data_IF_426906851402
#
_entry.id   IF_426906851402
#
_cell.length_a   1.000
_cell.length_b   1.000
_cell.length_c   1.000
_cell.angle_alpha   90.00
_cell.angle_beta   90.00
_cell.angle_gamma   90.00
#
_symmetry.space_group_name_H-M   'P 1'
#
loop_
_entity.id
_entity.type
_entity.pdbx_description
1 polymer ?
#
# COMPACT_ATOMS: atom_id res chain seq x y z
N UNK A 1 -19.88 11.36 36.42
CA UNK A 1 -19.00 11.42 35.23
C UNK A 1 -18.51 9.99 35.30
N UNK A 2 -18.87 9.53 34.72
CA UNK A 2 -18.85 7.88 33.91
C UNK A 2 -17.58 7.55 33.57
N UNK A 3 -16.42 6.75 34.09
CA UNK A 3 -15.04 6.36 33.31
C UNK A 3 -15.69 5.31 32.71
N UNK A 4 -15.51 5.34 31.13
CA UNK A 4 -15.84 4.23 30.46
C UNK A 4 -15.13 3.57 30.28
N UNK A 5 -15.32 1.90 30.40
CA UNK A 5 -14.67 0.54 30.62
C UNK A 5 -13.26 0.72 30.16
N UNK A 6 -11.93 1.49 30.60
CA UNK A 6 -10.78 1.42 30.13
C UNK A 6 -10.15 0.15 30.19
N UNK A 7 -10.80 -0.96 31.02
CA UNK A 7 -10.16 -2.29 30.94
C UNK A 7 -10.38 -3.19 29.44
N UNK A 8 -12.17 -2.60 28.54
CA UNK A 8 -12.09 -3.29 27.56
C UNK A 8 -11.20 -2.99 26.22
N UNK A 9 -11.02 -1.52 26.20
CA UNK A 9 -10.15 -1.24 25.28
C UNK A 9 -8.62 -1.68 26.04
N UNK A 10 -8.16 -1.76 27.08
CA UNK A 10 -6.84 -2.03 27.58
C UNK A 10 -6.84 -3.75 27.81
N UNK A 11 -7.76 -4.23 27.65
CA UNK A 11 -7.44 -6.23 27.24
C UNK A 11 -6.65 -6.28 26.11
N UNK A 12 -5.62 -6.96 26.11
CA UNK A 12 -4.76 -7.79 25.13
C UNK A 12 -5.96 -9.59 25.10
N UNK A 13 -6.98 -8.82 25.15
CA UNK A 13 -7.85 -9.91 24.74
C UNK A 13 -7.45 -10.33 22.40
N UNK A 14 -7.42 -11.50 22.28
CA UNK A 14 -6.94 -11.41 20.78
C UNK A 14 -8.41 -10.89 20.47
N UNK A 15 -8.73 -9.98 19.09
CA UNK A 15 -10.00 -9.53 18.74
C UNK A 15 -10.08 -10.92 17.94
N UNK A 16 -12.02 -10.69 18.08
CA UNK A 16 -12.50 -11.94 17.62
C UNK A 16 -12.11 -12.48 16.21
N UNK A 17 -11.98 -13.19 15.49
CA UNK A 17 -11.21 -14.11 14.62
C UNK A 17 -12.46 -13.94 13.53
N UNK A 18 -13.69 -13.46 13.78
CA UNK A 18 -14.75 -12.87 12.61
C UNK A 18 -14.27 -12.28 11.41
N UNK A 19 -14.59 -13.06 10.48
CA UNK A 19 -14.23 -12.38 8.88
C UNK A 19 -14.89 -10.95 9.16
N UNK A 20 -14.21 -9.70 9.33
CA UNK A 20 -15.31 -8.66 9.32
C UNK A 20 -16.27 -8.92 8.09
N UNK A 21 -17.57 -8.48 8.25
CA UNK A 21 -18.46 -8.36 7.58
C UNK A 21 -18.27 -7.33 6.53
N UNK A 22 -18.44 -7.70 5.02
CA UNK A 22 -18.16 -7.32 3.86
C UNK A 22 -16.64 -7.50 3.07
N UNK A 23 -15.80 -7.81 4.06
CA UNK A 23 -14.41 -7.81 3.72
C UNK A 23 -14.51 -9.01 2.31
N UNK A 24 -13.20 -9.03 1.60
CA UNK A 24 -12.89 -9.62 0.18
C UNK A 24 -11.57 -9.85 0.32
N UNK A 25 -10.88 -11.21 0.11
CA UNK A 25 -9.81 -11.96 -0.34
C UNK A 25 -9.51 -12.26 -1.34
N UNK A 26 -8.96 -12.19 -2.08
CA UNK A 26 -8.48 -12.92 -3.59
C UNK A 26 -7.55 -13.89 -3.33
N UNK A 27 -7.70 -15.17 -3.97
CA UNK A 27 -6.87 -15.70 -4.20
C UNK A 27 -5.41 -15.92 -4.60
N UNK A 28 -5.40 -15.01 -5.39
CA UNK A 28 -4.15 -14.63 -6.29
C UNK A 28 -3.82 -13.20 -5.85
N UNK A 29 -4.49 -12.93 -4.65
CA UNK A 29 -3.41 -11.58 -3.47
C UNK A 29 -3.56 -12.68 -1.73
N UNK A 30 -3.06 -13.76 -1.86
CA UNK A 30 -3.28 -14.12 -0.21
C UNK A 30 -3.28 -13.40 1.19
N UNK A 31 -2.10 -12.47 0.51
CA UNK A 31 -1.81 -11.57 2.04
C UNK A 31 -2.46 -10.09 2.08
N UNK A 32 -3.58 -10.31 1.61
CA UNK A 32 -4.32 -9.07 1.35
C UNK A 32 -5.33 -9.00 1.79
N UNK A 33 -6.05 -8.75 2.27
CA UNK A 33 -7.74 -8.94 2.80
C UNK A 33 -8.21 -7.14 2.55
N UNK A 34 -9.68 -7.25 1.84
CA UNK A 34 -9.85 -6.29 1.13
C UNK A 34 -10.94 -5.75 2.45
N UNK A 35 -11.33 -4.44 3.18
CA UNK A 35 -11.85 -4.27 4.39
C UNK A 35 -12.77 -2.94 3.59
N UNK A 36 -14.43 -2.36 3.96
CA UNK A 36 -15.28 -1.85 3.90
C UNK A 36 -14.46 -0.18 4.08
N UNK A 37 -15.13 0.97 3.78
CA UNK A 37 -15.91 0.59 2.57
C UNK A 37 -15.89 0.38 1.39
N UNK A 38 -16.96 -0.22 0.80
CA UNK A 38 -16.94 -0.56 -0.67
C UNK A 38 -17.93 0.04 -1.75
N UNK A 39 -17.53 0.62 -2.79
CA UNK A 39 -18.53 1.35 -3.58
C UNK A 39 -17.94 1.18 -5.11
N UNK A 40 -18.89 1.53 -5.57
CA UNK A 40 -18.93 1.37 -7.14
C UNK A 40 -17.14 2.18 -7.54
N UNK A 41 -16.75 1.58 -8.66
CA UNK A 41 -15.39 2.22 -8.65
C UNK A 41 -15.44 3.38 -9.67
N UNK A 42 -16.60 3.67 -10.31
CA UNK A 42 -16.99 4.30 -11.67
C UNK A 42 -17.05 5.75 -11.53
N UNK A 43 -17.44 6.12 -10.52
CA UNK A 43 -18.07 7.61 -10.18
C UNK A 43 -17.06 7.88 -9.97
N UNK A 44 -15.87 7.50 -8.98
CA UNK A 44 -14.56 7.90 -8.78
C UNK A 44 -13.17 8.34 -9.78
N UNK A 45 -13.74 7.58 -10.96
CA UNK A 45 -11.88 7.29 -11.41
C UNK A 45 -12.32 8.41 -12.57
N UNK A 46 -11.54 9.60 -12.13
CA UNK A 46 -11.22 10.45 -12.90
C UNK A 46 -10.45 9.97 -14.53
N UNK A 47 -10.62 10.99 -15.31
CA UNK A 47 -9.85 11.08 -16.70
C UNK A 47 -8.03 10.65 -16.93
N UNK A 48 -7.71 11.54 -15.96
CA UNK A 48 -6.00 11.42 -15.29
C UNK A 48 -6.09 10.06 -14.51
N UNK A 49 -6.97 9.43 -13.61
CA UNK A 49 -7.14 7.74 -13.19
C UNK A 49 -6.90 7.36 -14.18
N UNK A 50 -7.92 7.39 -15.04
CA UNK A 50 -8.05 6.45 -16.04
C UNK A 50 -7.19 5.91 -16.94
N UNK A 51 -6.49 6.87 -17.15
CA UNK A 51 -5.06 6.81 -18.13
C UNK A 51 -3.95 6.15 -17.35
N UNK A 52 -3.89 6.44 -16.05
CA UNK A 52 -2.61 5.49 -14.77
C UNK A 52 -2.67 4.03 -15.09
N UNK A 53 -4.29 4.19 -14.75
CA UNK A 53 -5.15 2.61 -14.48
C UNK A 53 -4.64 1.65 -16.01
N UNK A 54 -4.49 2.85 -17.12
CA UNK A 54 -4.62 2.10 -18.39
C UNK A 54 -3.09 1.53 -18.74
N UNK A 55 -2.09 2.66 -18.33
CA UNK A 55 -0.68 2.11 -18.28
C UNK A 55 -0.52 1.21 -17.34
N UNK A 56 -1.00 1.35 -15.99
CA UNK A 56 -0.16 0.41 -15.29
C UNK A 56 -0.05 -1.38 -15.80
N UNK A 57 -1.94 -1.33 -16.02
CA UNK A 57 -2.35 -2.51 -16.74
C UNK A 57 -1.34 -3.07 -18.29
N UNK A 58 -1.54 -1.96 -19.14
CA UNK A 58 -0.15 -2.45 -20.16
C UNK A 58 1.17 -2.92 -19.45
N UNK A 59 1.87 -2.28 -18.68
CA UNK A 59 2.82 -2.42 -18.17
C UNK A 59 2.86 -4.21 -17.52
N UNK A 60 1.32 -4.18 -16.75
CA UNK A 60 1.36 -5.96 -15.84
C UNK A 60 1.08 -6.89 -17.16
N UNK A 61 1.08 -6.27 -18.57
CA UNK A 61 0.30 -7.11 -19.17
C UNK A 61 1.63 -7.31 -20.42
N UNK A 62 2.91 -6.50 -20.07
CA UNK A 62 3.81 -6.24 -21.14
C UNK A 62 4.29 -7.32 -22.29
N UNK A 63 4.76 -8.53 -21.58
CA UNK A 63 4.87 -9.95 -21.81
C UNK A 63 4.14 -9.95 -23.21
N UNK A 64 2.93 -8.90 -23.42
CA UNK A 64 2.09 -9.72 -24.74
C UNK A 64 1.87 -8.66 -25.83
N UNK A 65 2.71 -7.45 -25.62
CA UNK A 65 2.71 -6.27 -26.90
C UNK A 65 0.81 -6.03 -26.90
N UNK A 66 0.50 -5.72 -25.45
CA UNK A 66 -0.88 -5.85 -25.71
C UNK A 66 -0.90 -3.45 -25.61
N UNK A 67 -1.48 -3.04 -26.50
CA UNK A 67 -1.73 -1.60 -26.85
C UNK A 67 -2.65 -1.15 -25.98
N UNK A 68 -2.49 0.30 -25.67
CA UNK A 68 -3.73 0.74 -24.91
C UNK A 68 -4.74 1.10 -24.50
N UNK A 69 -4.95 1.15 -25.97
CA UNK A 69 -6.57 1.17 -26.67
C UNK A 69 -7.06 0.09 -26.47
N UNK A 70 -6.76 -0.96 -26.52
CA UNK A 70 -7.50 -2.20 -26.28
C UNK A 70 -7.76 -2.30 -24.86
N UNK A 71 -6.81 -2.19 -24.31
CA UNK A 71 -6.93 -2.18 -22.53
C UNK A 71 -8.27 -0.89 -21.77
N UNK A 72 -7.85 -0.35 -23.00
CA UNK A 72 -8.76 1.24 -22.61
C UNK A 72 -10.68 0.45 -23.30
N UNK A 73 -10.38 -0.34 -24.13
CA UNK A 73 -11.80 -0.95 -24.45
C UNK A 73 -12.24 -1.75 -23.62
N UNK A 74 -11.52 -2.78 -23.21
CA UNK A 74 -11.80 -3.71 -22.09
C UNK A 74 -12.41 -3.04 -20.57
N UNK A 75 -11.20 -2.45 -20.58
CA UNK A 75 -11.65 -1.67 -18.92
C UNK A 75 -12.79 -1.28 -18.62
N UNK A 76 -13.92 -0.63 -20.11
CA UNK A 76 -14.82 0.20 -20.37
C UNK A 76 -16.01 -0.59 -19.86
N UNK A 77 -15.95 -2.03 -19.88
CA UNK A 77 -17.00 -3.36 -19.80
C UNK A 77 -16.57 -3.79 -18.43
N UNK A 78 -15.27 -3.67 -17.71
CA UNK A 78 -14.88 -4.48 -16.84
C UNK A 78 -15.32 -3.93 -15.36
N UNK A 79 -15.57 -4.95 -14.75
CA UNK A 79 -16.34 -4.77 -13.29
C UNK A 79 -15.22 -4.06 -12.45
N UNK A 80 -15.52 -2.84 -11.27
CA UNK A 80 -14.89 -2.08 -10.66
C UNK A 80 -15.17 -1.52 -9.18
N UNK A 81 -14.62 -2.10 -8.96
CA UNK A 81 -14.77 -1.82 -7.29
C UNK A 81 -13.55 -1.07 -6.86
N UNK A 82 -14.17 0.10 -5.92
CA UNK A 82 -12.90 0.75 -5.00
C UNK A 82 -12.97 0.26 -3.25
N UNK A 83 -12.11 0.22 -2.81
CA UNK A 83 -12.26 -0.48 -1.33
C UNK A 83 -11.52 0.94 -1.00
N UNK A 84 -11.89 0.90 0.17
CA UNK A 84 -11.60 1.98 1.32
C UNK A 84 -10.17 1.64 2.54
N UNK A 85 -9.99 0.49 2.71
CA UNK A 85 -8.71 -0.27 3.21
C UNK A 85 -8.33 -1.70 3.01
N UNK A 86 -6.97 -1.58 2.85
CA UNK A 86 -6.79 -2.56 3.19
C UNK A 86 -5.47 -3.74 4.39
N UNK A 87 -5.92 -4.89 4.72
CA UNK A 87 -5.39 -5.68 5.88
C UNK A 87 -4.15 -6.41 5.22
N UNK A 88 -2.69 -6.18 5.30
CA UNK A 88 -1.74 -6.88 4.73
C UNK A 88 -1.16 -8.09 6.30
N UNK A 89 -1.47 -9.25 5.89
CA UNK A 89 -1.48 -10.40 6.39
C UNK A 89 0.22 -10.98 6.71
N UNK A 90 1.22 -10.50 6.40
CA UNK A 90 2.46 -10.58 6.42
C UNK A 90 2.88 -10.74 8.15
N UNK A 91 2.58 -10.72 8.86
CA UNK A 91 2.51 -10.93 10.55
C UNK A 91 1.24 -11.18 11.35
N UNK A 92 1.09 -11.48 12.17
CA UNK A 92 0.13 -11.88 13.58
C UNK A 92 -0.59 -10.94 13.49
N UNK A 93 -0.24 -9.96 13.33
CA UNK A 93 -1.04 -8.40 13.77
C UNK A 93 -0.33 -7.46 12.05
N UNK A 94 -1.30 -7.88 11.06
CA UNK A 94 -0.86 -7.70 10.20
C UNK A 94 -1.38 -5.48 10.22
N UNK A 95 -0.75 -4.99 8.73
CA UNK A 95 -1.13 -3.73 9.10
C UNK A 95 -2.37 -3.58 8.20
N UNK A 96 -2.68 -2.45 8.90
CA UNK A 96 -4.45 -1.83 8.68
C UNK A 96 -4.36 -0.82 7.57
N UNK A 97 -4.00 -0.23 5.97
CA UNK A 97 -3.82 0.81 5.20
C UNK A 97 -5.35 1.12 5.11
N UNK A 98 -4.92 2.70 4.54
CA UNK A 98 -6.50 3.24 4.25
C UNK A 98 -6.47 4.37 3.40
N UNK A 99 -7.47 3.70 1.96
CA UNK A 99 -7.36 4.57 1.17
C UNK A 99 -7.94 6.05 1.66
N UNK A 100 -7.26 7.36 1.11
CA UNK A 100 -7.01 8.94 1.47
C UNK A 100 -8.53 9.11 1.07
N UNK A 101 -8.98 8.44 0.02
CA UNK A 101 -10.28 9.05 -0.92
C UNK A 101 -11.55 8.58 -0.51
N UNK A 102 -11.82 7.23 0.57
CA UNK A 102 -13.25 6.73 0.61
C UNK A 102 -12.83 6.77 2.49
N UNK A 103 -12.14 7.17 2.91
CA UNK A 103 -12.30 6.78 4.59
C UNK A 103 -12.24 8.60 4.82
N UNK A 104 -13.51 9.09 6.42
CA UNK A 104 -13.21 10.26 6.64
C UNK A 104 -12.04 10.37 7.76
N UNK A 105 -10.95 11.53 7.66
CA UNK A 105 -10.05 11.78 8.49
C UNK A 105 -10.04 11.34 10.10
N UNK A 106 -9.29 10.32 10.25
CA UNK A 106 -9.72 9.78 11.74
C UNK A 106 -9.26 11.33 12.88
N UNK A 107 -10.25 11.05 13.76
CA UNK A 107 -10.16 12.10 14.62
C UNK A 107 -9.09 11.94 15.59
N UNK A 108 -8.77 10.96 16.09
CA UNK A 108 -7.27 10.32 16.30
C UNK A 108 -6.11 10.77 15.52
N UNK A 109 -4.77 11.29 15.92
CA UNK A 109 -3.70 12.06 14.88
C UNK A 109 -3.39 11.01 14.14
N UNK A 110 -3.55 9.52 13.99
CA UNK A 110 -3.12 8.40 13.09
C UNK A 110 -3.17 8.42 11.36
N UNK A 111 -2.32 9.05 10.71
CA UNK A 111 -2.95 8.61 9.31
C UNK A 111 -2.24 7.49 8.87
N UNK A 112 -3.03 6.93 9.08
CA UNK A 112 -2.80 5.31 8.00
C UNK A 112 -3.06 5.37 6.76
N UNK A 113 -2.83 6.38 6.29
CA UNK A 113 -2.76 6.20 4.41
C UNK A 113 -1.56 6.58 3.53
N UNK A 114 -0.73 6.42 4.60
CA UNK A 114 0.88 6.70 4.06
C UNK A 114 1.51 4.67 4.12
N UNK A 115 2.10 5.09 3.27
CA UNK A 115 2.50 3.65 2.72
C UNK A 115 4.78 3.48 2.05
N UNK A 116 4.90 2.63 2.69
CA UNK A 116 6.16 2.20 1.74
C UNK A 116 6.07 1.05 0.79
N UNK A 117 6.27 1.54 -0.50
CA UNK A 117 6.82 0.47 -1.60
C UNK A 117 7.81 0.15 -2.32
N UNK A 118 7.65 -0.75 -2.95
CA UNK A 118 8.96 -1.36 -4.02
C UNK A 118 8.38 -0.71 -5.46
N UNK A 119 9.04 -0.04 -6.48
CA UNK A 119 9.19 -0.17 -7.48
C UNK A 119 10.44 0.03 -8.54
N UNK A 120 10.69 -1.32 -9.41
CA UNK A 120 11.41 -0.99 -10.39
C UNK A 120 12.04 0.27 -11.39
N UNK A 121 12.98 0.77 -11.04
CA UNK A 121 13.05 2.25 -11.93
C UNK A 121 14.73 1.87 -12.84
N UNK A 122 14.04 2.10 -13.90
CA UNK A 122 15.05 2.03 -15.13
C UNK A 122 16.53 3.60 -14.58
N UNK A 123 17.55 2.71 -14.26
CA UNK A 123 19.21 3.64 -14.26
C UNK A 123 19.16 4.71 -15.41
N UNK A 124 18.98 4.38 -16.27
CA UNK A 124 19.33 4.68 -17.62
C UNK A 124 18.24 5.62 -18.34
N UNK A 125 17.20 5.56 -17.77
CA UNK A 125 15.71 6.39 -18.42
C UNK A 125 16.42 8.02 -19.15
N UNK A 126 17.34 8.52 -18.14
CA UNK A 126 17.50 10.02 -18.71
C UNK A 126 19.15 9.74 -19.97
N UNK A 127 19.49 8.69 -19.93
CA UNK A 127 20.44 8.21 -21.02
C UNK A 127 19.66 7.16 -22.08
N UNK A 128 19.29 8.48 -23.39
CA UNK A 128 18.58 7.71 -24.29
C UNK A 128 19.35 6.39 -24.99
N UNK A 129 20.40 6.33 -25.11
CA UNK A 129 21.38 5.31 -25.99
C UNK A 129 20.99 3.70 -25.17
N UNK A 130 21.28 3.85 -23.63
CA UNK A 130 21.23 2.78 -23.17
C UNK A 130 20.53 1.73 -23.28
N UNK A 131 20.44 0.60 -23.16
CA UNK A 131 19.57 -0.45 -22.89
C UNK A 131 18.99 -0.06 -21.32
N UNK A 132 17.95 -0.08 -21.10
CA UNK A 132 16.84 0.09 -19.68
C UNK A 132 17.83 -0.98 -18.62
N UNK A 133 18.20 -0.56 -17.53
CA UNK A 133 18.79 -1.40 -16.35
C UNK A 133 17.72 -0.77 -15.23
N UNK A 134 17.00 -2.39 -14.96
CA UNK A 134 15.39 -1.63 -14.05
C UNK A 134 16.65 -2.01 -12.32
N UNK A 135 16.55 -1.29 -11.84
CA UNK A 135 17.09 -1.24 -10.48
C UNK A 135 15.53 -1.02 -9.43
N UNK A 136 15.31 -2.19 -8.45
CA UNK A 136 14.36 -2.18 -7.07
C UNK A 136 14.50 -0.83 -6.10
N UNK A 137 13.72 0.05 -5.81
CA UNK A 137 13.70 1.06 -4.95
C UNK A 137 12.69 0.97 -4.18
N UNK A 138 12.90 1.58 -3.44
CA UNK A 138 11.67 2.12 -1.99
C UNK A 138 11.42 3.19 -2.22
N UNK A 139 10.09 3.61 -2.10
CA UNK A 139 9.81 4.83 -2.37
C UNK A 139 8.45 4.93 -1.08
N UNK A 140 8.02 6.48 -0.67
CA UNK A 140 7.15 6.39 -0.05
C UNK A 140 6.14 6.96 -0.28
N UNK A 141 4.65 6.70 -0.31
CA UNK A 141 3.47 7.48 -0.81
C UNK A 141 2.36 7.55 0.06
N UNK A 142 1.36 8.57 -0.23
CA UNK A 142 -0.13 8.31 0.12
C UNK A 142 -0.90 7.52 -0.73
N UNK A 143 -1.74 6.30 -0.13
CA UNK A 143 -2.93 5.60 -0.70
C UNK A 143 -4.07 6.41 -1.02
N UNK A 144 -4.11 6.51 -2.29
CA UNK A 144 -5.19 7.31 -2.49
C UNK A 144 -6.33 6.59 -2.55
N UNK A 145 -6.15 5.77 -3.41
CA UNK A 145 -7.19 4.55 -3.77
C UNK A 145 -7.14 2.93 -4.26
N UNK A 146 -7.75 2.37 -3.87
CA UNK A 146 -7.82 0.76 -4.44
C UNK A 146 -8.60 -0.17 -4.86
N UNK A 147 -8.19 -0.31 -6.39
CA UNK A 147 -8.89 -0.65 -6.74
C UNK A 147 -9.09 -1.75 -7.34
N UNK A 148 -10.10 -2.93 -7.23
CA UNK A 148 -10.51 -3.88 -7.68
C UNK A 148 -10.83 -3.98 -9.20
N UNK A 149 -10.06 -5.06 -10.32
CA UNK A 149 -10.88 -4.84 -11.21
C UNK A 149 -10.97 -6.38 -11.90
N UNK A 150 -12.42 -6.62 -12.34
CA UNK A 150 -12.20 -8.05 -13.20
C UNK A 150 -13.01 -7.91 -14.68
N UNK A 151 -12.25 -8.33 -15.39
CA UNK A 151 -12.09 -8.18 -16.54
C UNK A 151 -13.40 -9.06 -16.97
N UNK A 152 -14.62 -9.16 -17.84
CA UNK A 152 -14.92 -9.95 -18.80
C UNK A 152 -14.29 -11.14 -19.83
N UNK A 153 -14.74 -11.95 -20.13
CA UNK A 153 -14.54 -13.59 -20.48
C UNK A 153 -13.32 -13.21 -21.82
N UNK A 154 -14.14 -12.57 -22.79
CA UNK A 154 -13.38 -12.08 -23.69
C UNK A 154 -12.24 -10.78 -23.82
N UNK A 155 -12.31 -10.13 -22.91
CA UNK A 155 -10.96 -9.63 -22.56
C UNK A 155 -10.15 -10.58 -21.62
N UNK A 156 -10.27 -11.36 -20.68
CA UNK A 156 -9.32 -12.48 -20.17
C UNK A 156 -8.67 -13.18 -21.24
N UNK A 157 -10.04 -13.57 -22.55
CA UNK A 157 -8.84 -14.46 -23.35
C UNK A 157 -8.19 -13.41 -24.33
N UNK A 158 -8.20 -12.31 -24.48
CA UNK A 158 -7.70 -11.65 -25.67
C UNK A 158 -6.20 -11.15 -24.62
N UNK A 159 -6.16 -10.56 -23.06
CA UNK A 159 -5.30 -10.57 -22.28
C UNK A 159 -4.76 -12.18 -22.01
N UNK A 160 -5.09 -13.21 -22.02
CA UNK A 160 -4.81 -14.02 -21.78
C UNK A 160 -4.18 -14.42 -20.52
N UNK A 161 -5.42 -13.90 -19.20
CA UNK A 161 -5.62 -14.21 -18.33
C UNK A 161 -6.62 -14.77 -17.77
N UNK A 162 -5.89 -15.79 -17.11
CA UNK A 162 -6.81 -16.89 -16.19
C UNK A 162 -8.37 -15.79 -15.63
N UNK A 163 -10.00 -16.96 -16.27
CA UNK A 163 -10.90 -15.91 -16.42
C UNK A 163 -11.45 -15.94 -15.07
N UNK A 164 -12.21 -14.97 -14.33
CA UNK A 164 -12.63 -14.89 -13.14
C UNK A 164 -11.47 -14.06 -12.30
N UNK A 165 -10.35 -13.52 -12.60
CA UNK A 165 -8.97 -12.94 -12.38
C UNK A 165 -9.50 -12.15 -11.64
N UNK A 166 -9.18 -11.55 -10.03
CA UNK A 166 -8.98 -10.25 -10.13
C UNK A 166 -7.77 -9.47 -10.31
N UNK A 167 -7.63 -8.47 -10.69
CA UNK A 167 -6.53 -7.33 -10.70
C UNK A 167 -6.45 -6.24 -9.96
N UNK A 168 -5.70 -6.00 -8.30
CA UNK A 168 -5.85 -5.25 -7.88
C UNK A 168 -4.82 -4.41 -7.96
N UNK A 169 -5.00 -2.96 -8.19
CA UNK A 169 -4.22 -1.99 -8.16
C UNK A 169 -4.50 -0.89 -6.94
N UNK A 170 -2.94 -0.33 -6.63
CA UNK A 170 -2.91 0.86 -5.51
C UNK A 170 -2.94 2.37 -6.18
N UNK A 171 -3.69 3.09 -6.06
CA UNK A 171 -3.66 4.44 -7.07
C UNK A 171 -2.88 5.08 -5.60
N UNK A 172 -1.30 5.61 -6.20
CA UNK A 172 -0.50 6.48 -4.95
C UNK A 172 -0.14 7.90 -4.99
N UNK A 173 0.10 8.75 -4.29
CA UNK A 173 0.81 9.97 -4.45
C UNK A 173 1.93 10.17 -3.65
N UNK A 174 3.33 9.97 -4.75
CA UNK A 174 4.50 9.87 -4.09
C UNK A 174 4.83 10.83 -3.05
N UNK A 175 5.56 10.53 -1.78
CA UNK A 175 6.64 11.79 -1.47
C UNK A 175 7.71 12.22 -2.60
N UNK A 176 7.60 13.65 -2.42
CA UNK A 176 9.09 13.95 -2.88
C UNK A 176 9.84 14.10 -1.70
N UNK A 177 10.98 13.32 -1.67
CA UNK A 177 11.78 12.96 -0.55
C UNK A 177 12.74 14.35 -0.52
N UNK A 178 13.24 15.10 0.27
CA UNK A 178 14.18 15.85 0.80
C UNK A 178 15.10 15.63 0.67
N UNK A 179 16.61 15.53 -0.37
CA UNK A 179 17.89 14.68 -0.50
C UNK A 179 18.63 15.27 0.15
N UNK A 180 19.03 15.92 0.89
CA UNK A 180 19.75 16.28 1.73
C UNK A 180 19.48 15.79 3.33
N UNK A 181 18.78 15.13 3.49
CA UNK A 181 18.48 14.59 4.88
C UNK A 181 18.08 13.60 5.63
N UNK A 182 18.95 12.13 5.02
CA UNK A 182 18.70 11.09 5.45
C UNK A 182 19.64 10.62 6.67
N UNK A 183 18.62 10.77 7.78
CA UNK A 183 19.38 10.59 8.80
C UNK A 183 19.70 9.16 9.50
N UNK A 184 20.11 8.35 8.23
CA UNK A 184 20.53 7.31 8.13
C UNK A 184 21.44 6.76 9.52
N UNK A 185 22.26 7.62 9.68
CA UNK A 185 23.22 7.36 11.09
C UNK A 185 22.35 7.00 12.66
N UNK A 186 21.15 6.88 12.51
CA UNK A 186 20.86 6.16 14.02
C UNK A 186 20.28 4.56 13.83
N UNK A 187 20.13 4.27 12.85
CA UNK A 187 19.28 3.39 11.97
C UNK A 187 18.08 3.16 12.36
N UNK A 188 17.32 4.50 11.86
CA UNK A 188 16.45 4.82 12.11
C UNK A 188 15.83 5.38 11.00
N UNK A 189 15.14 4.72 9.71
CA UNK A 189 14.54 5.66 8.71
C UNK A 189 13.58 6.07 8.46
N UNK A 190 14.00 7.80 8.78
CA UNK A 190 13.62 9.01 8.71
C UNK A 190 13.66 9.63 7.29
N UNK A 191 12.86 10.10 6.66
CA UNK A 191 12.59 10.75 5.64
C UNK A 191 11.92 11.96 5.61
N UNK A 192 12.21 13.26 5.21
CA UNK A 192 11.78 14.07 5.45
C UNK A 192 11.13 15.01 3.80
N UNK A 193 10.15 14.90 3.52
CA UNK A 193 9.55 15.22 2.32
C UNK A 193 8.32 16.58 3.09
N UNK A 194 8.78 17.51 2.04
CA UNK A 194 7.40 18.68 2.14
C UNK A 194 6.57 18.79 0.90
N UNK A 195 6.29 17.78 -0.11
CA UNK A 195 5.64 18.26 -1.31
C UNK A 195 5.20 16.92 -1.71
N UNK A 196 4.22 16.40 -2.11
CA UNK A 196 3.67 15.17 -2.96
C UNK A 196 3.89 15.46 -4.60
N UNK A 197 4.05 14.43 -4.68
CA UNK A 197 4.81 14.10 -6.48
C UNK A 197 3.51 13.71 -7.43
N UNK A 198 3.91 12.93 -8.17
CA UNK A 198 3.05 12.82 -9.53
C UNK A 198 2.30 11.37 -8.92
N UNK A 199 1.01 11.61 -9.26
CA UNK A 199 0.49 10.28 -8.53
C UNK A 199 1.00 9.06 -9.76
N UNK A 200 0.63 8.06 -9.32
CA UNK A 200 1.20 6.71 -10.23
C UNK A 200 -0.13 5.38 -9.87
N UNK A 201 -0.12 4.56 -10.56
CA UNK A 201 -0.85 3.55 -9.83
C UNK A 201 -0.24 2.43 -9.93
N UNK A 202 -0.10 1.54 -9.33
CA UNK A 202 0.63 0.42 -9.41
C UNK A 202 0.39 -0.79 -8.76
N UNK A 203 0.64 -2.41 -8.90
CA UNK A 203 0.31 -3.46 -8.36
C UNK A 203 0.09 -3.26 -6.97
N UNK A 204 -0.96 -3.49 -6.10
CA UNK A 204 -1.30 -4.04 -5.11
C UNK A 204 0.20 -4.57 -4.16
N UNK A 205 0.32 -5.87 -4.47
CA UNK A 205 1.96 -6.18 -4.62
C UNK A 205 2.80 -5.75 -4.16
N UNK A 206 3.20 -4.55 -4.54
CA UNK A 206 4.15 -3.04 -4.32
C UNK A 206 4.15 -2.99 -3.09
N UNK A 207 3.15 -2.84 -2.74
CA UNK A 207 3.04 -2.22 -1.38
C UNK A 207 3.45 -2.80 -0.74
N UNK A 208 4.33 -2.30 0.44
CA UNK A 208 5.07 -3.25 1.74
C UNK A 208 4.68 -3.35 3.24
N UNK A 209 4.45 -1.73 3.54
CA UNK A 209 3.74 -1.98 4.97
C UNK A 209 3.39 -0.50 4.58
N UNK A 210 2.21 -0.14 6.40
CA UNK A 210 2.18 1.06 6.38
C UNK A 210 3.91 1.38 7.35
N UNK A 211 3.27 3.21 7.07
CA UNK A 211 4.31 3.72 7.80
C UNK A 211 3.41 5.04 8.43
N UNK A 212 4.52 5.54 9.38
CA UNK A 212 4.23 6.79 10.03
C UNK A 212 4.21 7.90 9.40
N UNK A 213 3.93 8.76 9.74
CA UNK A 213 4.36 10.56 9.34
C UNK A 213 4.11 11.76 10.35
N UNK A 214 5.27 12.42 10.67
CA UNK A 214 4.59 13.13 11.67
C UNK A 214 5.03 14.24 11.71
N UNK A 215 4.36 15.69 11.71
CA UNK A 215 4.66 17.36 11.21
C UNK A 215 6.04 17.46 11.62
N UNK A 216 6.96 17.94 10.91
CA UNK A 216 7.90 18.76 11.49
C UNK A 216 7.32 19.78 11.99
N UNK A 217 8.30 21.13 12.55
CA UNK A 217 7.86 22.21 13.77
C UNK A 217 8.33 23.20 12.21
N UNK A 218 9.27 22.75 11.74
CA UNK A 218 10.16 23.65 10.95
C UNK A 218 10.06 23.65 8.85
N UNK A 219 8.74 22.97 8.06
CA UNK A 219 8.11 23.25 7.22
C UNK A 219 8.44 21.91 6.62
N UNK A 220 8.38 20.97 7.05
CA UNK A 220 7.74 19.08 6.39
C UNK A 220 7.36 18.57 6.91
N UNK A 221 7.09 16.88 6.35
CA UNK A 221 7.16 16.49 7.34
C UNK A 221 7.79 14.58 7.01
N UNK A 222 8.24 14.33 8.25
CA UNK A 222 8.98 13.31 8.48
C UNK A 222 8.07 11.76 7.97
N UNK A 223 8.35 10.88 7.17
CA UNK A 223 7.90 9.25 7.36
C UNK A 223 8.88 8.63 8.19
N UNK A 224 8.01 8.21 9.12
CA UNK A 224 9.08 7.28 9.79
C UNK A 224 8.93 5.15 9.40
N UNK A 225 9.64 5.27 9.13
CA UNK A 225 9.69 3.28 8.47
C UNK A 225 9.77 2.39 9.22
N UNK A 226 8.89 1.99 10.34
CA UNK A 226 9.29 1.23 11.58
C UNK A 226 9.50 -0.39 10.97
N UNK A 227 9.51 -0.57 9.50
CA UNK A 227 9.49 -2.22 8.82
C UNK A 227 11.14 -2.23 9.23
N UNK A 228 11.69 -1.78 9.93
CA UNK A 228 12.92 -2.46 9.68
C UNK A 228 13.61 -3.56 11.08
N UNK A 229 14.72 -4.18 11.20
CA UNK A 229 14.88 -5.04 12.19
C UNK A 229 14.88 -4.44 13.94
N UNK A 230 14.89 -3.18 13.82
CA UNK A 230 14.63 -2.45 14.90
C UNK A 230 13.37 -2.19 15.74
N UNK A 231 12.11 -3.09 15.17
CA UNK A 231 10.98 -2.93 15.16
C UNK A 231 10.58 -4.56 15.72
N UNK A 232 11.62 -5.30 15.79
CA UNK A 232 11.53 -6.53 15.81
C UNK A 232 12.15 -6.60 17.54
N UNK A 233 11.56 -6.46 18.21
CA UNK A 233 12.32 -6.73 19.94
C UNK A 233 12.82 -8.20 19.84
N UNK A 234 14.12 -7.79 19.79
CA UNK A 234 15.01 -8.96 20.46
C UNK A 234 14.55 -9.30 21.97
N UNK A 235 13.63 -10.24 22.44
CA UNK A 235 13.64 -10.13 23.66
C UNK A 235 14.98 -11.42 23.48
N UNK A 236 16.14 -10.09 24.77
CA UNK A 236 17.33 -11.15 25.24
C UNK A 236 16.72 -11.33 26.54
N UNK A 237 15.97 -12.56 26.94
CA UNK A 237 15.46 -12.86 28.22
C UNK A 237 16.60 -12.35 28.93
N UNK A 238 16.10 -12.27 30.40
CA UNK A 238 17.08 -12.08 31.93
C UNK A 238 17.98 -13.81 32.22
N UNK A 239 19.14 -13.98 31.41
CA UNK A 239 19.66 -14.54 32.19
C UNK A 239 20.06 -14.31 33.13
N UNK A 240 19.82 -13.94 34.47
CA UNK A 240 20.71 -13.73 35.25
C UNK A 240 19.28 -13.77 36.96
N UNK A 241 19.14 -15.02 36.71
CA UNK A 241 19.01 -15.81 38.95
C UNK A 241 18.94 -17.44 38.62
N UNK A 242 20.19 -18.07 39.14
CA UNK A 242 20.32 -19.01 39.96
C UNK A 242 21.57 -19.55 39.83
N UNK A 243 22.25 -19.06 40.13
CA UNK A 243 23.75 -19.95 41.30
C UNK A 243 24.32 -19.23 42.16
N UNK A 244 23.42 -19.05 43.43
CA UNK A 244 24.00 -19.18 44.36
C UNK A 244 23.27 -19.80 45.68
N UNK A 245 23.21 -20.92 45.79
CA UNK A 245 22.52 -21.98 47.31
C UNK A 245 23.89 -22.95 47.18
N UNK A 246 25.38 -22.74 48.32
CA UNK A 246 25.45 -23.14 48.49
C UNK A 246 24.67 -24.32 50.26
#
# INVERSE_FOLDING_TARGET
>A
MCVYNVVHELSLCLPPSSKVHGSFQSLLYPNHIFLPPKGPGWECITSGLMTSICAALVTRFNSKNIKIGTVRKHIKNAHIEMWGRVKLMDSEEGDTIWASCVGMVPQDSRDATYVRYLALVDVYARLKKFKPKFEMRTFYSQLEHIILIRFSDDACQEFQIQMGSDIILASIRRCKLDKDQPLEALGLHFHYYSNLGRHEVIGIESIKCLVGRVKDGGHGWVVMDCSGSLARELYEGDNDFENDLR
#
